data_IF_101461260622
#
_entry.id   IF_101461260622
#
_cell.length_a   1.000
_cell.length_b   1.000
_cell.length_c   1.000
_cell.angle_alpha   90.00
_cell.angle_beta   90.00
_cell.angle_gamma   90.00
#
_symmetry.space_group_name_H-M   'P 1'
#
loop_
_entity.id
_entity.type
_entity.pdbx_description
1 polymer ?
#
# COMPACT_ATOMS: atom_id res chain seq x y z
N UNK A 1 -7.22 -18.30 -63.53
CA UNK A 1 -6.46 -19.50 -62.93
C UNK A 1 -6.09 -18.48 -61.63
N UNK A 2 -6.43 -19.86 -60.44
CA UNK A 2 -6.29 -19.46 -59.03
C UNK A 2 -5.24 -18.06 -58.97
N UNK A 3 -5.40 -17.13 -57.35
CA UNK A 3 -4.64 -16.69 -56.32
C UNK A 3 -3.62 -17.49 -55.84
N UNK A 4 -2.51 -16.87 -54.70
CA UNK A 4 -2.91 -15.90 -53.82
C UNK A 4 -1.24 -15.07 -53.41
N UNK A 5 -1.42 -14.15 -52.78
CA UNK A 5 -1.43 -14.24 -50.97
C UNK A 5 -1.07 -12.85 -50.50
N UNK A 6 -1.30 -12.90 -49.30
CA UNK A 6 -1.77 -11.77 -48.44
C UNK A 6 -0.45 -11.32 -47.73
N UNK A 7 0.12 -10.27 -47.67
CA UNK A 7 0.66 -9.94 -46.06
C UNK A 7 -0.32 -9.01 -45.46
N UNK A 8 -0.68 -9.22 -44.15
CA UNK A 8 -1.14 -8.83 -43.08
C UNK A 8 0.14 -7.96 -42.60
N UNK A 9 0.37 -6.67 -42.77
CA UNK A 9 0.88 -5.67 -41.55
C UNK A 9 0.19 -5.84 -40.13
N UNK A 10 1.06 -6.55 -39.66
CA UNK A 10 1.22 -6.39 -38.14
C UNK A 10 2.00 -5.90 -37.43
N UNK A 11 1.07 -4.59 -36.86
CA UNK A 11 2.00 -3.68 -35.95
C UNK A 11 2.40 -4.16 -34.75
N UNK A 12 3.26 -3.90 -34.43
CA UNK A 12 3.76 -4.01 -33.09
C UNK A 12 3.35 -3.28 -32.15
N UNK A 13 2.47 -4.07 -30.88
CA UNK A 13 2.89 -3.31 -28.91
C UNK A 13 3.50 -3.50 -28.58
N UNK A 14 3.76 -2.02 -28.74
CA UNK A 14 4.97 -1.58 -27.57
C UNK A 14 4.48 -1.90 -26.25
N UNK A 15 4.74 -3.12 -25.40
CA UNK A 15 4.87 -3.29 -24.28
C UNK A 15 5.53 -2.49 -23.43
N UNK A 16 5.21 -1.25 -22.96
CA UNK A 16 5.94 -0.73 -22.46
C UNK A 16 6.23 -1.05 -20.48
N UNK A 17 7.11 -2.65 -20.21
CA UNK A 17 7.50 -2.85 -19.31
C UNK A 17 7.87 -1.45 -18.52
N UNK A 18 7.33 -1.06 -17.17
CA UNK A 18 7.91 -0.18 -16.34
C UNK A 18 8.14 -1.15 -15.40
N UNK A 19 9.91 -1.25 -15.34
CA UNK A 19 10.76 -1.81 -14.21
C UNK A 19 10.86 -0.55 -13.08
N UNK A 20 9.63 -1.26 -11.92
CA UNK A 20 9.58 -0.58 -10.78
C UNK A 20 10.76 -0.91 -10.04
N UNK A 21 11.96 0.30 -10.08
CA UNK A 21 13.35 -0.07 -9.54
C UNK A 21 13.00 -0.31 -8.16
N UNK A 22 13.52 -1.57 -7.29
CA UNK A 22 13.18 -1.78 -6.08
C UNK A 22 14.04 -1.34 -5.20
N UNK A 23 13.20 -0.32 -4.54
CA UNK A 23 13.45 0.68 -2.97
C UNK A 23 14.15 -0.20 -2.73
N UNK A 24 15.86 -0.33 -2.34
CA UNK A 24 16.04 -1.12 -1.64
C UNK A 24 15.85 -0.61 0.05
N UNK A 25 14.95 -1.02 0.78
CA UNK A 25 15.44 -1.23 2.34
C UNK A 25 16.01 -1.81 2.76
N UNK A 26 16.63 -1.80 4.01
CA UNK A 26 17.29 -2.77 4.57
C UNK A 26 16.95 -4.19 4.79
N UNK A 27 17.26 -5.40 4.01
CA UNK A 27 17.01 -6.46 4.12
C UNK A 27 18.05 -7.50 5.03
N UNK A 28 18.71 -7.17 5.40
CA UNK A 28 19.50 -7.83 5.82
C UNK A 28 19.47 -7.61 7.37
N UNK A 29 18.43 -8.01 8.60
CA UNK A 29 18.56 -8.38 9.39
C UNK A 29 17.88 -9.57 9.36
N UNK A 30 18.83 -10.78 10.40
CA UNK A 30 18.31 -12.18 10.27
C UNK A 30 16.77 -13.02 10.36
N UNK A 31 15.94 -11.77 10.44
CA UNK A 31 14.78 -11.60 10.90
C UNK A 31 14.21 -11.26 9.80
N UNK A 32 14.65 -10.57 8.62
CA UNK A 32 14.54 -10.19 7.29
C UNK A 32 14.27 -10.98 6.12
N UNK A 33 13.95 -12.51 6.65
CA UNK A 33 13.75 -13.31 5.74
C UNK A 33 12.92 -13.95 5.48
N UNK A 34 11.79 -13.02 6.56
CA UNK A 34 10.46 -13.35 5.64
C UNK A 34 10.29 -11.64 4.42
N UNK A 35 10.16 -11.94 3.27
CA UNK A 35 9.52 -10.97 2.18
C UNK A 35 8.22 -10.21 2.57
N UNK A 36 8.81 -9.35 3.53
CA UNK A 36 7.73 -8.16 3.85
C UNK A 36 7.74 -6.99 2.56
N UNK A 37 6.45 -6.49 3.03
CA UNK A 37 6.29 -5.52 2.03
C UNK A 37 5.11 -4.29 2.75
N UNK A 38 4.99 -3.24 2.41
CA UNK A 38 4.43 -2.36 2.02
C UNK A 38 3.63 -1.80 0.41
N UNK A 39 2.37 -1.80 0.60
CA UNK A 39 1.68 -1.89 -0.51
C UNK A 39 1.03 -0.43 -0.46
N UNK A 40 1.00 0.77 -1.42
CA UNK A 40 -0.09 1.54 -1.25
C UNK A 40 -0.31 1.54 -2.62
N UNK A 41 -2.02 1.59 -2.25
CA UNK A 41 -3.14 1.51 -3.60
C UNK A 41 -3.69 2.61 -3.98
N UNK A 42 -3.73 3.41 -4.75
CA UNK A 42 -4.39 4.55 -5.27
C UNK A 42 -5.98 3.72 -6.58
N UNK A 43 -7.04 4.00 -5.66
CA UNK A 43 -8.30 3.58 -6.06
C UNK A 43 -8.74 5.00 -6.93
N UNK A 44 -8.38 5.51 -6.69
CA UNK A 44 -9.35 7.23 -6.76
C UNK A 44 -8.91 7.57 -8.25
N UNK A 45 -10.28 8.21 -9.15
CA UNK A 45 -10.09 8.53 -9.88
C UNK A 45 -8.95 9.48 -10.68
N UNK A 46 -8.21 10.23 -9.46
CA UNK A 46 -7.42 11.30 -9.65
C UNK A 46 -5.99 10.49 -9.08
N UNK A 47 -4.96 11.13 -9.24
CA UNK A 47 -3.55 11.17 -8.52
C UNK A 47 -3.55 11.63 -6.97
N UNK A 48 -3.16 10.66 -5.94
CA UNK A 48 -2.94 10.91 -5.03
C UNK A 48 -1.39 10.78 -5.04
N UNK A 49 -1.35 12.13 -4.06
CA UNK A 49 -0.11 12.36 -3.41
C UNK A 49 0.76 12.37 -2.07
N UNK A 50 1.36 11.26 -2.21
CA UNK A 50 1.58 10.62 -0.68
C UNK A 50 2.98 11.30 -0.02
N UNK A 51 3.06 11.50 0.99
CA UNK A 51 4.25 12.11 1.85
C UNK A 51 4.52 10.90 3.37
N UNK A 52 5.52 10.90 3.73
CA UNK A 52 5.79 9.96 4.76
C UNK A 52 6.38 10.58 5.99
N UNK A 53 6.42 10.30 6.89
CA UNK A 53 6.89 10.60 8.11
C UNK A 53 7.01 9.38 8.89
N UNK A 54 8.89 8.59 8.66
CA UNK A 54 9.17 7.69 9.23
C UNK A 54 9.33 7.65 10.89
N UNK A 55 8.78 6.55 11.31
CA UNK A 55 9.13 7.21 12.97
C UNK A 55 10.03 5.68 13.47
N UNK A 56 10.56 5.64 14.74
CA UNK A 56 11.73 4.92 15.21
C UNK A 56 12.53 4.67 14.64
N UNK A 57 13.35 5.50 13.99
CA UNK A 57 14.64 5.51 12.60
C UNK A 57 14.24 4.29 11.34
N UNK A 58 13.06 3.96 10.78
CA UNK A 58 12.50 3.66 9.83
C UNK A 58 13.51 4.26 8.53
N UNK A 59 13.44 3.43 7.86
CA UNK A 59 13.95 3.83 6.35
C UNK A 59 13.57 4.47 5.38
N UNK A 60 14.19 5.40 4.81
CA UNK A 60 12.65 6.05 3.83
C UNK A 60 12.49 5.04 2.60
N UNK A 61 11.17 5.29 2.28
CA UNK A 61 10.43 4.78 1.16
C UNK A 61 10.78 5.65 0.10
N UNK A 62 9.83 5.18 -0.79
CA UNK A 62 9.72 6.53 -2.20
C UNK A 62 11.17 7.09 -3.36
N UNK A 63 12.21 5.62 -2.40
CA UNK A 63 13.88 6.01 -3.05
C UNK A 63 14.18 7.53 -2.34
N UNK A 64 13.67 7.70 -1.15
CA UNK A 64 14.55 8.85 -0.60
C UNK A 64 13.75 10.06 -1.09
N UNK A 65 12.80 10.00 -2.16
CA UNK A 65 11.85 11.44 -1.99
C UNK A 65 10.76 12.08 -1.15
N UNK A 66 10.96 13.17 -0.78
CA UNK A 66 9.95 13.61 0.04
C UNK A 66 8.48 13.77 -0.43
N UNK A 67 8.37 13.32 -1.49
CA UNK A 67 6.58 12.98 -1.85
C UNK A 67 6.71 11.82 -2.96
N UNK A 68 6.00 11.01 -3.47
CA UNK A 68 5.43 10.08 -4.60
C UNK A 68 4.33 10.38 -4.93
N UNK A 69 4.24 10.40 -6.20
CA UNK A 69 2.75 10.60 -6.63
C UNK A 69 2.52 9.03 -7.08
N UNK A 70 1.35 8.52 -6.99
CA UNK A 70 0.02 7.31 -7.22
C UNK A 70 -0.78 7.72 -8.01
N UNK A 71 -0.45 7.36 -9.13
CA UNK A 71 -1.45 7.83 -10.55
C UNK A 71 -3.09 7.17 -10.22
N UNK A 72 -3.79 7.32 -11.04
CA UNK A 72 -4.93 6.57 -10.86
C UNK A 72 -5.17 5.30 -10.82
N UNK A 73 -5.98 4.31 -10.09
CA UNK A 73 -6.44 2.82 -10.60
C UNK A 73 -4.56 1.93 -10.04
N UNK A 74 -3.74 2.66 -9.81
CA UNK A 74 -2.42 2.34 -9.29
C UNK A 74 -1.96 1.81 -8.39
N UNK A 75 -0.53 0.84 -8.38
CA UNK A 75 -0.27 0.71 -6.95
C UNK A 75 0.94 0.41 -7.47
N UNK A 76 1.87 0.89 -5.77
CA UNK A 76 3.27 1.01 -5.69
C UNK A 76 3.58 -0.37 -4.66
N UNK A 77 4.84 -1.05 -4.25
CA UNK A 77 5.16 -1.90 -3.78
C UNK A 77 6.60 -1.72 -3.05
N UNK A 78 6.56 -1.75 -1.90
CA UNK A 78 8.06 -1.01 -1.32
C UNK A 78 8.11 -2.54 -0.15
N UNK A 79 9.62 -2.71 -0.69
CA UNK A 79 10.18 -4.38 0.29
C UNK A 79 10.84 -3.65 1.30
N UNK A 80 10.98 -4.75 2.39
CA UNK A 80 10.77 -3.88 3.77
C UNK A 80 10.95 -4.99 4.82
N UNK A 81 12.06 -4.80 5.42
CA UNK A 81 11.99 -5.51 6.32
C UNK A 81 11.65 -5.54 7.59
N UNK A 82 11.18 -4.51 8.09
CA UNK A 82 10.63 -3.60 9.27
C UNK A 82 10.17 -2.46 8.97
N UNK A 83 9.24 -1.82 8.97
CA UNK A 83 8.81 -0.45 9.09
C UNK A 83 7.89 0.36 9.87
N UNK A 84 8.27 1.43 10.58
CA UNK A 84 7.16 1.96 11.05
C UNK A 84 6.84 3.52 10.77
N UNK A 85 5.90 4.64 10.38
CA UNK A 85 5.85 5.95 9.84
C UNK A 85 3.93 5.93 9.89
N UNK A 86 4.26 7.13 9.54
CA UNK A 86 2.78 7.91 8.91
C UNK A 86 2.69 7.99 7.38
N UNK A 87 1.58 7.70 7.00
CA UNK A 87 1.38 7.98 5.78
C UNK A 87 0.55 9.45 5.51
N UNK A 88 0.84 10.13 4.57
CA UNK A 88 0.07 11.77 4.73
C UNK A 88 -0.42 11.49 2.91
N UNK A 89 -1.75 11.80 2.84
CA UNK A 89 -2.30 12.45 1.63
C UNK A 89 -3.38 13.18 1.80
N UNK A 90 -3.32 14.60 0.99
CA UNK A 90 -4.35 15.55 0.98
C UNK A 90 -5.46 15.16 0.50
N UNK A 91 -6.49 15.86 1.68
CA UNK A 91 -7.96 15.05 2.12
C UNK A 91 -8.07 13.74 2.32
N UNK A 92 -7.33 13.13 2.54
CA UNK A 92 -7.20 11.89 3.52
C UNK A 92 -6.91 11.75 4.83
N UNK A 93 -7.58 10.75 5.95
CA UNK A 93 -6.92 10.72 7.08
C UNK A 93 -5.36 10.22 7.34
N UNK A 94 -4.63 10.38 8.11
CA UNK A 94 -3.43 9.49 8.26
C UNK A 94 -3.61 8.36 8.36
N UNK A 95 -2.80 6.92 7.80
CA UNK A 95 -2.49 6.03 8.20
C UNK A 95 -1.53 5.90 8.77
N UNK A 96 -1.78 5.12 10.17
CA UNK A 96 -0.53 4.83 11.14
C UNK A 96 -0.27 3.57 10.95
N UNK A 97 0.94 3.42 10.82
CA UNK A 97 1.14 1.44 11.09
C UNK A 97 3.26 1.00 11.62
N UNK A 98 2.73 -0.14 11.57
CA UNK A 98 4.36 -1.23 11.74
C UNK A 98 4.24 -2.14 11.31
N UNK A 99 5.27 -2.76 10.86
CA UNK A 99 5.35 -3.93 10.28
C UNK A 99 6.73 -4.25 10.81
N UNK A 100 6.69 -5.53 11.91
CA UNK A 100 7.66 -5.83 12.77
C UNK A 100 8.34 -7.13 12.08
N UNK A 101 9.78 -7.44 12.39
CA UNK A 101 10.44 -8.37 11.87
C UNK A 101 10.18 -9.47 12.28
N UNK A 102 9.48 -9.60 13.65
CA UNK A 102 8.85 -10.73 14.12
C UNK A 102 7.47 -11.36 13.50
N UNK A 103 7.20 -10.64 12.99
CA UNK A 103 5.16 -10.67 12.23
C UNK A 103 4.62 -10.09 13.11
N UNK A 104 4.77 -9.52 14.11
CA UNK A 104 3.54 -8.41 14.46
C UNK A 104 3.23 -7.30 13.91
N UNK A 105 1.84 -6.99 14.17
CA UNK A 105 2.40 -5.31 13.80
C UNK A 105 0.87 -4.44 14.43
N UNK A 106 0.91 -3.31 14.47
CA UNK A 106 -0.02 -2.34 14.53
C UNK A 106 -0.74 -1.51 13.49
N UNK A 107 -2.00 -1.58 12.99
CA UNK A 107 -1.78 -0.21 12.12
C UNK A 107 -3.48 0.70 13.06
N UNK A 108 -3.44 1.89 11.92
CA UNK A 108 -4.72 2.59 12.46
C UNK A 108 -5.12 3.50 11.60
N UNK A 109 -6.34 4.02 11.16
CA UNK A 109 -6.96 5.60 10.66
C UNK A 109 -7.69 5.78 11.46
N UNK A 110 -8.28 6.93 10.60
CA UNK A 110 -9.56 7.52 11.02
C UNK A 110 -10.59 6.35 10.86
N UNK A 111 -11.43 6.42 11.66
CA UNK A 111 -12.88 5.28 11.59
C UNK A 111 -14.55 6.28 11.56
N UNK A 112 -14.17 7.73 11.19
CA UNK A 112 -14.75 8.48 10.96
C UNK A 112 -14.94 8.88 9.77
N UNK A 113 -15.12 9.51 9.16
CA UNK A 113 -15.32 10.31 7.89
C UNK A 113 -15.87 12.27 8.13
N UNK A 114 -14.39 12.91 8.61
CA UNK A 114 -15.22 14.35 8.10
C UNK A 114 -15.56 15.06 6.71
N UNK A 115 -16.76 15.99 6.87
CA UNK A 115 -16.44 16.36 5.72
C UNK A 115 -15.31 17.05 4.89
N UNK A 116 -14.49 17.23 5.37
CA UNK A 116 -12.69 17.89 5.00
C UNK A 116 -11.98 16.38 4.46
N UNK A 117 -12.40 15.47 4.93
CA UNK A 117 -11.95 14.41 4.29
C UNK A 117 -12.81 13.76 2.88
N UNK A 118 -12.53 14.09 1.73
CA UNK A 118 -13.13 13.48 0.70
C UNK A 118 -11.93 12.63 0.18
N UNK A 119 -10.89 12.54 0.37
CA UNK A 119 -10.36 10.43 0.16
C UNK A 119 -10.64 9.48 1.46
N UNK A 120 -11.62 8.64 1.12
CA UNK A 120 -11.38 7.66 1.88
C UNK A 120 -10.24 6.81 1.76
N UNK A 121 -9.62 6.34 3.14
CA UNK A 121 -8.41 5.54 3.13
C UNK A 121 -8.94 3.74 4.29
N UNK A 122 -8.67 2.41 3.76
CA UNK A 122 -8.40 1.28 4.82
C UNK A 122 -6.50 1.37 4.49
N UNK A 123 -6.21 0.62 5.85
CA UNK A 123 -5.33 0.00 6.33
C UNK A 123 -5.61 -1.75 6.14
N UNK A 124 -5.18 -2.44 5.59
CA UNK A 124 -5.27 -3.99 5.98
C UNK A 124 -4.19 -4.65 5.77
N UNK A 125 -4.19 -5.84 6.61
CA UNK A 125 -3.07 -6.57 6.73
C UNK A 125 -3.26 -7.82 5.93
N UNK A 126 -1.84 -8.39 5.36
CA UNK A 126 -2.07 -9.76 4.84
C UNK A 126 -0.85 -10.35 5.32
N UNK A 127 -0.95 -11.63 5.34
CA UNK A 127 -0.10 -13.07 5.55
C UNK A 127 -0.55 -14.27 5.26
N UNK A 128 0.21 -15.27 5.22
CA UNK A 128 -0.14 -16.59 5.04
C UNK A 128 0.22 -17.36 6.13
N UNK A 129 -0.36 -18.29 6.81
CA UNK A 129 -1.99 -17.58 7.46
C UNK A 129 -1.71 -16.09 8.32
N UNK A 130 -2.01 -15.20 8.35
CA UNK A 130 -2.51 -14.51 9.47
C UNK A 130 -2.66 -14.78 10.53
N UNK A 131 -2.33 -14.47 11.79
CA UNK A 131 -3.11 -15.46 13.26
C UNK A 131 -3.45 -14.23 13.83
N UNK A 132 -4.19 -14.44 15.23
CA UNK A 132 -5.02 -13.63 15.49
C UNK A 132 -6.26 -12.20 15.36
N UNK A 133 -6.29 -11.45 15.29
CA UNK A 133 -7.40 -10.16 14.88
C UNK A 133 -6.79 -9.59 14.58
N UNK A 134 -6.89 -9.89 13.24
CA UNK A 134 -6.37 -8.85 11.81
C UNK A 134 -7.87 -8.24 11.17
N UNK A 135 -8.32 -7.03 11.24
CA UNK A 135 -9.30 -6.61 10.73
C UNK A 135 -8.60 -5.77 10.10
N UNK A 136 -9.06 -5.23 8.75
CA UNK A 136 -8.75 -4.30 8.13
C UNK A 136 -9.69 -2.57 8.98
N UNK A 137 -8.80 -1.74 8.96
CA UNK A 137 -9.11 -0.20 9.30
C UNK A 137 -9.09 0.74 8.59
N UNK A 138 -10.15 1.41 8.83
CA UNK A 138 -11.08 2.87 8.56
C UNK A 138 -12.04 2.64 7.79
N UNK A 139 -12.75 3.83 7.43
CA UNK A 139 -14.04 4.69 6.85
C UNK A 139 -14.20 4.74 5.74
N UNK A 140 -13.99 3.34 4.59
CA UNK A 140 -14.26 4.10 2.84
C UNK A 140 -15.46 4.82 2.53
N UNK A 141 -16.96 4.08 3.39
CA UNK A 141 -17.85 4.97 3.44
C UNK A 141 -18.77 5.24 4.65
N UNK A 142 -19.23 6.13 4.47
CA UNK A 142 -19.90 7.39 5.71
C UNK A 142 -21.21 5.59 5.99
N UNK A 143 -20.84 5.63 7.30
CA UNK A 143 -21.64 4.65 8.41
C UNK A 143 -21.52 3.24 8.04
N UNK A 144 -20.45 2.88 7.24
CA UNK A 144 -19.56 1.75 7.00
C UNK A 144 -18.22 1.45 7.41
N UNK A 145 -17.95 2.26 8.69
CA UNK A 145 -16.60 2.18 8.90
C UNK A 145 -16.27 0.99 9.95
N UNK A 146 -15.02 0.20 9.60
CA UNK A 146 -14.43 -0.61 10.37
C UNK A 146 -13.76 -0.40 11.90
N UNK A 147 -12.64 -1.17 12.23
CA UNK A 147 -12.13 -0.60 13.62
C UNK A 147 -11.50 0.86 13.44
N UNK A 148 -10.82 1.57 14.61
CA UNK A 148 -10.23 2.56 13.95
C UNK A 148 -8.43 1.70 14.19
N UNK A 149 -8.35 1.40 14.88
CA UNK A 149 -6.79 0.54 15.09
C UNK A 149 -7.48 -0.93 15.44
N UNK A 150 -5.49 -1.02 15.59
CA UNK A 150 -5.44 -2.87 16.05
C UNK A 150 -4.16 -2.87 16.76
N UNK A 151 -4.26 -3.08 18.00
CA UNK A 151 -2.96 -2.56 19.08
C UNK A 151 -2.10 -3.75 18.63
N UNK A 152 -0.68 -3.76 18.99
CA UNK A 152 0.37 -4.67 18.59
C UNK A 152 -0.10 -5.66 19.16
N UNK A 153 0.58 -7.13 19.04
CA UNK A 153 0.47 -8.36 19.36
C UNK A 153 -1.06 -9.03 19.01
N UNK A 154 -1.80 -8.16 18.74
CA UNK A 154 -3.39 -8.78 17.84
C UNK A 154 -3.50 -9.31 16.81
N UNK A 155 -2.57 -8.59 15.77
CA UNK A 155 -2.42 -9.31 14.81
C UNK A 155 -0.76 -9.51 14.38
N UNK A 156 -0.63 -10.50 13.60
CA UNK A 156 0.61 -11.93 13.74
C UNK A 156 0.91 -12.28 12.26
N UNK A 157 2.11 -12.51 12.18
CA UNK A 157 2.21 -12.76 10.57
C UNK A 157 1.72 -12.56 9.41
N UNK A 158 2.21 -11.12 9.87
CA UNK A 158 1.96 -9.73 9.10
C UNK A 158 3.22 -9.83 7.79
N UNK A 159 3.18 -10.09 6.43
CA UNK A 159 3.81 -9.96 5.70
C UNK A 159 4.10 -9.07 4.77
N UNK A 160 2.37 -8.31 4.50
CA UNK A 160 1.91 -7.43 3.90
C UNK A 160 1.08 -6.09 4.78
N UNK A 161 1.47 -4.85 4.47
CA UNK A 161 0.26 -4.14 4.68
C UNK A 161 -0.37 -3.42 3.68
N UNK A 162 -1.34 -3.31 3.51
CA UNK A 162 -1.91 -2.63 2.10
C UNK A 162 -2.35 -0.97 2.67
N UNK A 163 -2.49 0.18 2.56
CA UNK A 163 -2.66 1.17 2.43
C UNK A 163 -3.51 1.77 1.17
N UNK A 164 -4.88 1.85 1.03
CA UNK A 164 -6.23 1.46 0.24
C UNK A 164 -6.25 2.92 -0.13
N UNK A 165 -6.20 3.64 -0.56
CA UNK A 165 -6.84 5.03 -1.08
C UNK A 165 -8.02 5.07 -2.24
N UNK A 166 -9.53 5.79 -1.57
CA UNK A 166 -10.74 5.45 -2.46
C UNK A 166 -11.27 4.21 -2.40
N UNK A 167 -11.26 3.22 -1.21
CA UNK A 167 -11.52 1.69 -1.74
C UNK A 167 -13.12 2.12 -1.60
N UNK A 168 -13.87 1.62 -2.21
CA UNK A 168 -15.59 1.08 -2.35
C UNK A 168 -15.98 0.22 -1.28
N UNK A 169 -15.40 -0.48 -0.70
CA UNK A 169 -15.59 -1.66 -0.21
C UNK A 169 -14.58 -1.52 1.94
N UNK A 170 -15.08 -2.34 2.40
CA UNK A 170 -14.52 -2.78 3.73
C UNK A 170 -14.46 -4.38 3.52
#
# INVERSE_FOLDING_TARGET
MAPPASKLSMSLLLAVAILAASASAQTTHDNCAKNKKITVQNLCAHDVSLTLEPLANSPHLFNGAPQYVLHPRSHAEFPVCWWTGRLHAPGAPTAEFHVGVDGGSFYLTSNTRSPAQSVPVIVSPHGAPLLGECPAVGCPVEGRCSAAQVPSGRCRNVQEIKVIYCSPRV
#
